data_IF_662529451560
#
_entry.id   IF_662529451560
#
_cell.length_a   1.000
_cell.length_b   1.000
_cell.length_c   1.000
_cell.angle_alpha   90.00
_cell.angle_beta   90.00
_cell.angle_gamma   90.00
#
_symmetry.space_group_name_H-M   'P 1'
#
loop_
_entity.id
_entity.type
_entity.pdbx_description
1 polymer ?
#
# COMPACT_ATOMS: atom_id res chain seq x y z
N UNK A 1 -86.20 -8.32 -54.85
CA UNK A 1 -85.29 -8.99 -55.83
C UNK A 1 -83.94 -8.93 -54.78
N UNK A 2 -83.27 -10.09 -54.61
CA UNK A 2 -82.59 -10.76 -53.68
C UNK A 2 -80.85 -10.43 -53.94
N UNK A 3 -80.42 -10.23 -52.73
CA UNK A 3 -78.85 -9.94 -53.04
C UNK A 3 -77.95 -10.16 -51.56
N UNK A 4 -77.09 -11.43 -51.76
CA UNK A 4 -77.12 -12.33 -50.95
C UNK A 4 -75.00 -11.43 -50.97
N UNK A 5 -75.26 -11.01 -49.12
CA UNK A 5 -74.10 -10.60 -49.20
C UNK A 5 -73.32 -11.57 -48.10
N UNK A 6 -71.84 -12.04 -48.60
CA UNK A 6 -70.88 -13.10 -47.90
C UNK A 6 -70.23 -12.44 -47.40
N UNK A 7 -69.94 -12.83 -45.47
CA UNK A 7 -69.48 -12.60 -44.98
C UNK A 7 -67.77 -13.17 -45.12
N UNK A 8 -66.62 -12.08 -45.38
CA UNK A 8 -65.49 -12.57 -44.83
C UNK A 8 -64.65 -12.44 -43.46
N UNK A 9 -64.58 -13.35 -42.98
CA UNK A 9 -63.66 -14.08 -41.44
C UNK A 9 -62.35 -13.36 -42.20
N UNK A 10 -62.16 -11.98 -41.48
CA UNK A 10 -60.55 -12.09 -41.22
C UNK A 10 -60.15 -12.53 -40.38
N UNK A 11 -59.02 -13.70 -40.00
CA UNK A 11 -58.72 -13.85 -38.97
C UNK A 11 -57.26 -13.19 -38.49
N UNK A 12 -57.35 -12.48 -37.45
CA UNK A 12 -56.11 -11.42 -36.88
C UNK A 12 -55.47 -12.10 -36.20
N UNK A 13 -54.15 -12.58 -37.12
CA UNK A 13 -52.62 -13.09 -36.22
C UNK A 13 -52.29 -11.64 -35.16
N UNK A 14 -52.44 -12.65 -34.14
CA UNK A 14 -51.85 -11.54 -32.63
C UNK A 14 -50.16 -11.63 -32.78
N UNK A 15 -49.43 -11.20 -33.21
CA UNK A 15 -48.15 -11.14 -32.84
C UNK A 15 -47.47 -10.60 -31.49
N UNK A 16 -47.41 -12.30 -30.78
CA UNK A 16 -46.94 -11.60 -29.37
C UNK A 16 -45.52 -10.86 -29.53
N UNK A 17 -45.05 -9.67 -29.32
CA UNK A 17 -43.72 -9.50 -29.26
C UNK A 17 -43.31 -9.85 -27.78
N UNK A 18 -42.42 -10.88 -27.31
CA UNK A 18 -42.01 -10.90 -26.16
C UNK A 18 -40.78 -9.93 -26.14
N UNK A 19 -40.65 -9.41 -25.30
CA UNK A 19 -39.83 -8.13 -24.60
C UNK A 19 -38.35 -9.13 -23.95
N UNK A 20 -37.72 -9.41 -24.70
CA UNK A 20 -36.23 -9.86 -24.01
C UNK A 20 -35.75 -8.85 -22.93
N UNK A 21 -36.21 -8.68 -22.13
CA UNK A 21 -35.32 -7.47 -20.90
C UNK A 21 -33.96 -8.48 -20.79
N UNK A 22 -33.16 -8.50 -20.70
CA UNK A 22 -32.07 -8.51 -21.05
C UNK A 22 -31.45 -8.59 -19.69
N UNK A 23 -31.52 -9.22 -18.63
CA UNK A 23 -31.02 -9.11 -16.98
C UNK A 23 -29.14 -9.09 -17.24
N UNK A 24 -29.17 -7.99 -17.79
CA UNK A 24 -27.16 -7.74 -17.13
C UNK A 24 -27.17 -7.59 -15.76
N UNK A 25 -26.55 -9.28 -15.54
CA UNK A 25 -26.06 -8.91 -14.17
C UNK A 25 -25.40 -7.52 -13.71
N UNK A 26 -26.33 -7.21 -12.83
CA UNK A 26 -25.31 -5.92 -12.25
C UNK A 26 -24.16 -7.09 -11.39
N UNK A 27 -22.83 -6.75 -11.77
CA UNK A 27 -21.83 -7.18 -10.92
C UNK A 27 -21.82 -5.94 -10.28
N UNK A 28 -22.80 -6.31 -8.45
CA UNK A 28 -22.15 -5.97 -7.29
C UNK A 28 -20.62 -5.93 -7.41
N UNK A 29 -20.06 -4.57 -7.29
CA UNK A 29 -18.85 -4.34 -6.94
C UNK A 29 -18.67 -4.66 -5.51
N UNK A 30 -18.30 -5.78 -4.80
CA UNK A 30 -18.41 -5.98 -3.58
C UNK A 30 -17.44 -4.95 -2.58
N UNK A 31 -18.05 -3.98 -2.25
CA UNK A 31 -16.95 -3.31 -1.40
C UNK A 31 -16.64 -3.99 0.05
N UNK A 32 -15.03 -4.12 -0.01
CA UNK A 32 -14.23 -4.93 0.93
C UNK A 32 -15.26 -4.33 1.79
N UNK A 33 -15.47 -5.57 2.89
CA UNK A 33 -15.37 -5.50 4.21
C UNK A 33 -14.69 -4.25 4.68
N UNK A 34 -15.10 -3.44 5.79
CA UNK A 34 -14.32 -2.18 6.13
C UNK A 34 -13.40 -2.88 7.32
N UNK A 35 -14.06 -3.79 8.28
CA UNK A 35 -13.45 -4.74 8.98
C UNK A 35 -12.28 -5.75 8.38
N UNK A 36 -12.30 -6.45 7.28
CA UNK A 36 -11.11 -6.70 6.84
C UNK A 36 -10.45 -5.77 6.26
N UNK A 37 -10.65 -4.89 5.77
CA UNK A 37 -9.62 -4.10 5.56
C UNK A 37 -8.92 -3.15 6.94
N UNK A 38 -9.44 -3.20 7.68
CA UNK A 38 -9.08 -3.07 9.36
C UNK A 38 -8.03 -3.93 10.38
N UNK A 39 -9.02 -5.03 9.59
CA UNK A 39 -7.96 -6.19 10.22
C UNK A 39 -6.80 -6.60 9.25
N UNK A 40 -6.67 -6.54 8.15
CA UNK A 40 -5.30 -6.60 7.62
C UNK A 40 -4.43 -5.95 7.68
N UNK A 41 -4.61 -4.48 7.94
CA UNK A 41 -4.00 -3.47 8.36
C UNK A 41 -3.19 -3.75 9.84
N UNK A 42 -4.03 -3.78 10.92
CA UNK A 42 -3.63 -3.97 12.06
C UNK A 42 -2.75 -5.76 11.95
N UNK A 43 -3.28 -6.52 11.01
CA UNK A 43 -1.90 -7.40 11.54
C UNK A 43 -0.64 -7.56 10.61
N UNK A 44 0.10 -5.99 9.37
CA UNK A 44 0.95 -5.80 9.09
C UNK A 44 1.58 -4.81 9.90
N UNK A 45 0.82 -3.91 10.24
CA UNK A 45 1.36 -3.07 11.44
C UNK A 45 2.08 -4.22 12.71
N UNK A 46 1.43 -4.73 13.29
CA UNK A 46 2.33 -5.93 13.86
C UNK A 46 3.24 -6.65 13.55
N UNK A 47 3.90 -6.90 12.53
CA UNK A 47 4.69 -7.73 12.43
C UNK A 47 6.04 -7.37 12.72
N UNK A 48 6.85 -8.94 12.89
CA UNK A 48 7.91 -8.32 13.69
C UNK A 48 8.89 -7.70 12.98
N UNK A 49 9.82 -7.18 13.30
CA UNK A 49 10.49 -6.48 12.81
C UNK A 49 10.60 -5.28 11.46
N UNK A 50 8.97 -4.87 10.95
CA UNK A 50 8.30 -4.06 10.23
C UNK A 50 8.82 -2.68 11.10
N UNK A 51 9.86 -1.98 9.95
CA UNK A 51 10.39 -0.98 10.39
C UNK A 51 10.78 -0.05 9.36
N UNK A 52 11.10 1.09 9.59
CA UNK A 52 11.66 2.11 8.68
C UNK A 52 12.03 2.17 7.05
N UNK A 53 12.87 0.86 7.43
CA UNK A 53 13.38 0.73 5.82
C UNK A 53 12.62 -0.29 4.71
N UNK A 54 11.05 -0.91 5.58
CA UNK A 54 10.25 -1.71 4.67
C UNK A 54 9.19 -0.47 4.69
N UNK A 55 8.34 -0.57 3.42
CA UNK A 55 7.30 -0.38 3.68
C UNK A 55 6.00 -1.68 2.81
N UNK A 56 4.44 -1.51 3.51
CA UNK A 56 3.67 -2.52 3.18
C UNK A 56 2.75 -1.59 2.78
N UNK A 57 1.88 -1.68 1.93
CA UNK A 57 0.59 -1.51 1.28
C UNK A 57 -0.34 -2.48 0.67
N UNK A 58 -1.71 -2.49 0.42
CA UNK A 58 -2.13 -3.77 0.12
C UNK A 58 -3.84 -3.26 0.03
N UNK A 59 -4.45 -3.94 -1.25
CA UNK A 59 -5.35 -3.63 -1.69
C UNK A 59 -6.58 -4.62 -1.43
N UNK A 60 -8.09 -4.60 -1.33
CA UNK A 60 -8.74 -6.08 -0.89
C UNK A 60 -9.83 -5.66 -2.19
N UNK A 61 -10.02 -6.64 -2.97
CA UNK A 61 -10.92 -7.04 -4.08
C UNK A 61 -11.58 -8.66 -4.17
N UNK A 62 -13.11 -8.80 -3.72
CA UNK A 62 -13.58 -9.53 -3.64
C UNK A 62 -12.79 -10.83 -2.65
N UNK A 63 -12.79 -10.81 -1.59
CA UNK A 63 -12.13 -11.49 -0.70
C UNK A 63 -10.26 -12.18 -1.26
N UNK A 64 -9.49 -11.22 -2.09
CA UNK A 64 -8.02 -11.33 -2.86
C UNK A 64 -7.66 -9.72 -2.20
N UNK A 65 -6.75 -10.25 -1.19
CA UNK A 65 -5.87 -9.49 -0.56
C UNK A 65 -4.49 -9.25 -1.77
N UNK A 66 -4.16 -7.93 -2.33
CA UNK A 66 -3.03 -7.81 -3.07
C UNK A 66 -2.33 -6.89 -1.72
N UNK A 67 -1.37 -7.57 -1.58
CA UNK A 67 0.34 -7.11 -1.01
C UNK A 67 1.61 -6.26 -2.04
N UNK A 68 1.75 -5.48 -1.88
CA UNK A 68 2.79 -4.38 -2.54
C UNK A 68 3.51 -3.68 -1.64
N UNK A 69 4.53 -3.22 -1.78
CA UNK A 69 5.55 -2.43 -1.23
C UNK A 69 6.94 -3.09 -1.44
N UNK A 70 7.63 -2.84 -0.28
CA UNK A 70 8.95 -3.09 -0.28
C UNK A 70 9.71 -3.80 1.08
N UNK A 71 10.20 -4.72 1.16
CA UNK A 71 10.48 -5.84 2.30
C UNK A 71 12.01 -5.27 2.20
N UNK A 72 13.04 -5.01 3.66
CA UNK A 72 14.16 -4.43 3.80
C UNK A 72 14.72 -5.78 4.31
N UNK A 73 13.96 -6.89 5.32
CA UNK A 73 13.97 -8.04 6.09
C UNK A 73 13.88 -8.95 5.33
N UNK A 74 14.50 -10.09 4.60
CA UNK A 74 14.05 -11.56 4.09
C UNK A 74 12.86 -12.07 4.51
N UNK A 75 12.69 -12.35 5.60
CA UNK A 75 11.42 -12.90 6.36
C UNK A 75 10.44 -12.27 5.81
N UNK A 76 10.19 -10.85 6.15
CA UNK A 76 8.73 -10.21 6.44
C UNK A 76 7.86 -9.99 4.96
N UNK A 77 8.52 -10.54 3.71
CA UNK A 77 7.38 -10.57 2.51
C UNK A 77 6.58 -12.06 2.86
N UNK A 78 7.29 -13.13 3.32
CA UNK A 78 6.54 -14.45 3.51
C UNK A 78 5.82 -14.26 5.51
N UNK A 79 6.01 -13.54 6.05
CA UNK A 79 5.22 -13.21 7.72
C UNK A 79 4.16 -12.37 7.08
N UNK A 80 3.97 -11.82 6.39
CA UNK A 80 3.06 -10.52 5.84
C UNK A 80 2.57 -11.60 5.43
N UNK A 81 2.53 -12.04 4.11
CA UNK A 81 1.26 -12.96 4.14
C UNK A 81 0.72 -14.11 4.70
N UNK A 82 1.70 -14.89 5.17
CA UNK A 82 1.05 -15.83 6.31
C UNK A 82 0.38 -15.39 7.50
N UNK A 83 0.52 -14.28 7.37
CA UNK A 83 -0.31 -13.32 9.05
C UNK A 83 -2.09 -12.69 7.97
N UNK A 84 -1.84 -12.62 6.85
CA UNK A 84 -2.77 -11.92 6.07
C UNK A 84 -4.02 -13.21 5.63
N UNK A 85 -3.06 -13.96 5.31
CA UNK A 85 -4.24 -15.44 5.53
C UNK A 85 -5.46 -15.83 6.24
N UNK A 86 -4.52 -15.33 7.43
CA UNK A 86 -5.51 -15.59 9.21
C UNK A 86 -6.10 -14.50 9.24
N UNK A 87 -6.22 -13.65 8.15
CA UNK A 87 -7.48 -12.23 8.50
C UNK A 87 -8.88 -13.06 7.97
N UNK A 88 -9.61 -12.86 8.65
CA UNK A 88 -11.33 -12.77 8.14
C UNK A 88 -11.39 -12.64 7.02
N UNK A 89 -12.33 -13.06 6.41
CA UNK A 89 -12.72 -12.37 5.19
C UNK A 89 -11.85 -12.31 4.27
N UNK A 90 -10.53 -13.03 4.16
CA UNK A 90 -10.18 -13.28 3.31
C UNK A 90 -9.46 -14.61 2.40
N UNK A 91 -10.10 -14.84 1.07
CA UNK A 91 -9.89 -15.96 0.45
C UNK A 91 -8.50 -16.34 -0.26
N UNK A 92 -7.87 -15.13 -0.40
CA UNK A 92 -6.71 -15.29 -1.50
C UNK A 92 -5.73 -14.13 -1.12
N UNK A 93 -4.72 -14.79 -0.83
CA UNK A 93 -3.32 -13.58 -0.98
C UNK A 93 -2.18 -13.49 -2.42
N UNK A 94 -2.64 -12.32 -3.47
CA UNK A 94 -1.66 -12.24 -3.91
C UNK A 94 -0.43 -11.28 -3.21
N UNK A 95 0.67 -12.22 -3.06
CA UNK A 95 1.91 -11.30 -2.59
C UNK A 95 2.88 -10.64 -3.48
N UNK A 96 2.61 -9.66 -3.59
CA UNK A 96 3.66 -8.69 -4.70
C UNK A 96 4.64 -7.75 -3.97
N UNK A 97 4.98 -8.36 -2.59
CA UNK A 97 5.76 -7.33 -2.32
C UNK A 97 7.70 -7.40 -3.23
N UNK A 98 8.25 -6.27 -2.46
CA UNK A 98 9.63 -6.49 -3.51
C UNK A 98 10.58 -6.71 -2.33
N UNK A 99 11.32 -7.69 -2.12
CA UNK A 99 12.32 -7.80 -1.54
C UNK A 99 13.88 -7.13 -2.00
N UNK A 100 14.10 -5.72 -1.25
CA UNK A 100 15.68 -5.20 -1.76
C UNK A 100 16.69 -5.83 -1.61
N UNK A 101 17.71 -5.91 -2.51
CA UNK A 101 18.75 -6.29 -2.76
C UNK A 101 19.66 -5.90 -1.50
N UNK A 102 20.80 -7.01 -0.75
CA UNK A 102 21.79 -6.92 0.09
C UNK A 102 23.01 -5.87 -0.39
N UNK A 103 22.82 -4.70 -0.01
CA UNK A 103 24.20 -3.76 -0.30
C UNK A 103 24.28 -2.88 0.60
N UNK A 104 25.65 -2.47 1.01
CA UNK A 104 26.16 -1.78 1.97
C UNK A 104 26.14 -0.53 1.78
N UNK A 105 26.17 0.04 0.70
CA UNK A 105 26.23 1.41 0.04
C UNK A 105 24.98 1.76 0.41
N UNK A 106 23.48 0.91 0.03
CA UNK A 106 22.81 1.45 0.15
C UNK A 106 22.02 1.43 1.63
N UNK A 107 22.86 0.75 2.36
CA UNK A 107 22.54 0.51 3.89
C UNK A 107 23.07 2.02 4.46
N UNK A 108 24.25 2.55 3.92
CA UNK A 108 24.98 3.70 4.06
C UNK A 108 23.71 4.83 3.91
N UNK A 109 23.13 4.40 3.11
CA UNK A 109 22.26 5.35 2.49
C UNK A 109 21.23 5.50 3.06
N UNK A 110 20.82 4.50 3.48
CA UNK A 110 19.40 4.53 4.26
C UNK A 110 19.27 5.31 6.03
N UNK A 111 20.52 4.86 6.42
CA UNK A 111 20.58 5.19 8.21
C UNK A 111 21.10 6.66 7.07
N UNK A 112 21.91 7.18 6.93
CA UNK A 112 22.09 8.79 6.36
C UNK A 112 20.77 9.57 6.50
N UNK A 113 20.07 8.71 5.63
CA UNK A 113 18.33 9.40 5.47
C UNK A 113 17.97 9.37 6.25
N UNK A 114 18.02 8.12 6.87
CA UNK A 114 17.42 8.48 8.64
C UNK A 114 17.37 9.03 9.16
N UNK A 115 18.71 9.67 9.37
CA UNK A 115 19.76 10.84 10.44
C UNK A 115 18.95 11.84 10.21
N UNK A 116 19.31 12.10 8.86
CA UNK A 116 19.12 13.40 8.29
C UNK A 116 17.36 13.89 8.39
N UNK A 117 16.60 12.57 7.91
CA UNK A 117 15.19 13.13 8.46
C UNK A 117 15.10 13.15 10.03
N UNK A 118 14.69 12.51 10.82
CA UNK A 118 14.42 11.67 12.06
C UNK A 118 15.25 12.56 13.01
N UNK A 119 16.34 13.41 12.60
CA UNK A 119 16.61 14.64 13.62
C UNK A 119 16.65 16.04 13.26
N UNK A 120 16.04 16.15 11.93
CA UNK A 120 15.93 17.60 11.81
C UNK A 120 14.89 18.35 12.87
N UNK A 121 14.86 19.50 12.91
CA UNK A 121 13.91 20.71 14.00
C UNK A 121 12.50 20.37 13.30
N UNK A 122 12.34 20.12 12.22
CA UNK A 122 10.69 20.00 12.09
C UNK A 122 10.24 18.61 11.49
N UNK A 123 11.14 17.82 10.82
CA UNK A 123 10.76 16.31 10.56
C UNK A 123 10.45 15.56 12.45
N UNK A 124 11.29 16.10 13.05
CA UNK A 124 11.88 15.14 14.63
C UNK A 124 10.38 14.41 14.87
N UNK A 125 9.86 15.28 15.06
CA UNK A 125 8.01 15.01 15.51
C UNK A 125 8.08 13.81 14.78
N UNK A 126 7.95 13.30 13.87
CA UNK A 126 7.37 12.17 13.04
C UNK A 126 8.26 10.52 13.67
N UNK A 127 9.59 11.07 14.38
CA UNK A 127 10.44 10.24 15.08
C UNK A 127 9.28 9.32 16.36
N UNK A 128 9.04 7.97 16.00
CA UNK A 128 8.30 7.32 17.46
C UNK A 128 9.24 7.60 18.53
N UNK A 129 8.78 7.98 19.46
CA UNK A 129 9.51 7.65 21.05
C UNK A 129 10.44 9.36 20.86
N UNK A 130 10.26 10.17 19.47
CA UNK A 130 11.35 11.25 19.63
C UNK A 130 12.34 11.36 19.21
N UNK A 131 13.58 12.42 19.00
CA UNK A 131 14.21 12.22 19.03
C UNK A 131 15.84 11.65 19.57
N UNK A 132 15.47 11.86 20.91
CA UNK A 132 16.33 10.96 21.79
C UNK A 132 16.56 9.73 21.20
N UNK A 133 15.32 9.06 20.92
CA UNK A 133 15.45 7.65 20.64
C UNK A 133 16.02 7.01 19.51
N UNK A 134 16.32 8.00 18.35
CA UNK A 134 16.87 8.08 17.44
C UNK A 134 18.36 8.14 17.74
N UNK A 135 18.45 9.11 17.89
CA UNK A 135 20.25 9.44 18.81
C UNK A 135 20.53 8.58 19.63
N UNK A 136 20.22 7.41 20.29
CA UNK A 136 20.33 5.91 20.96
C UNK A 136 20.16 5.15 19.84
N UNK A 137 19.97 4.69 18.89
CA UNK A 137 19.43 3.95 17.58
C UNK A 137 20.91 4.29 17.21
N UNK A 138 21.54 5.53 17.21
CA UNK A 138 22.56 5.90 16.35
C UNK A 138 23.52 5.40 17.10
N UNK A 139 23.79 5.74 18.35
CA UNK A 139 24.79 5.57 19.17
C UNK A 139 25.09 4.12 19.33
N UNK A 140 24.04 2.80 19.36
CA UNK A 140 24.40 1.98 19.07
C UNK A 140 25.56 1.30 17.90
N UNK A 141 26.75 1.05 18.41
CA UNK A 141 27.58 1.24 17.39
C UNK A 141 27.26 -0.23 16.56
N UNK A 142 26.27 -0.64 17.22
CA UNK A 142 25.82 -2.24 16.47
C UNK A 142 25.58 -2.28 15.05
N UNK A 143 25.89 -1.00 14.40
CA UNK A 143 25.08 -0.49 13.01
C UNK A 143 25.55 -1.89 11.52
N UNK A 144 24.82 -3.49 12.12
CA UNK A 144 25.24 -4.35 11.40
C UNK A 144 24.66 -4.39 9.94
N UNK A 145 24.76 -4.64 9.04
CA UNK A 145 24.70 -4.62 7.47
C UNK A 145 22.47 -5.70 8.17
N UNK A 146 22.18 -5.46 7.21
CA UNK A 146 20.77 -6.34 7.59
C UNK A 146 19.59 -5.45 8.58
N UNK A 147 20.44 -4.50 9.93
CA UNK A 147 19.38 -3.67 10.99
C UNK A 147 18.46 -2.68 10.11
N UNK A 148 17.55 -2.72 11.30
CA UNK A 148 16.85 -1.18 11.05
C UNK A 148 16.23 -1.22 12.13
N UNK A 149 16.30 0.49 11.83
CA UNK A 149 14.84 0.52 13.08
C UNK A 149 13.63 0.39 13.09
N UNK A 150 13.59 -0.54 14.09
CA UNK A 150 11.73 -1.26 14.14
C UNK A 150 10.64 -0.17 14.36
N UNK A 151 9.65 0.12 14.29
CA UNK A 151 8.22 0.35 14.90
C UNK A 151 7.85 0.80 13.75
N UNK A 152 6.29 1.72 13.56
CA UNK A 152 5.55 2.45 12.87
C UNK A 152 5.95 3.48 12.28
N UNK A 153 6.85 3.92 11.46
CA UNK A 153 7.36 5.07 11.05
C UNK A 153 6.23 5.57 10.06
N UNK A 154 5.88 7.15 10.27
CA UNK A 154 5.21 7.60 9.10
C UNK A 154 6.28 8.39 7.36
N UNK A 155 7.31 8.39 7.61
CA UNK A 155 8.34 8.40 6.57
C UNK A 155 8.82 6.93 6.61
N UNK A 156 8.65 6.39 5.66
CA UNK A 156 9.55 5.04 5.31
C UNK A 156 10.81 5.07 4.12
N UNK A 157 11.65 5.41 4.32
CA UNK A 157 13.10 4.70 3.47
C UNK A 157 13.45 4.13 2.62
N UNK A 158 13.03 4.06 1.71
CA UNK A 158 13.81 2.76 0.43
C UNK A 158 14.64 2.91 -0.30
N UNK A 159 15.47 2.24 -0.09
CA UNK A 159 16.94 2.69 -0.96
C UNK A 159 16.86 1.43 -1.76
N UNK A 160 17.47 1.64 -2.94
CA UNK A 160 18.00 0.34 -3.99
C UNK A 160 18.64 0.97 -4.91
N UNK A 161 19.55 0.62 -5.10
CA UNK A 161 20.99 0.74 -6.16
C UNK A 161 21.21 2.77 -6.17
N UNK A 162 21.38 3.54 -5.04
CA UNK A 162 21.50 4.71 -4.67
C UNK A 162 20.27 5.68 -4.96
N UNK A 163 19.05 5.07 -5.45
CA UNK A 163 17.86 5.49 -5.37
C UNK A 163 16.99 5.58 -4.11
N UNK A 164 16.79 6.50 -3.36
CA UNK A 164 15.73 6.83 -2.65
C UNK A 164 14.43 7.07 -2.88
N UNK A 165 13.39 6.32 -2.07
CA UNK A 165 12.24 6.50 -2.11
C UNK A 165 11.48 6.66 -1.04
N UNK A 166 10.73 8.06 -0.66
CA UNK A 166 9.99 8.22 0.44
C UNK A 166 8.68 7.87 0.57
N UNK A 167 8.11 7.02 1.34
CA UNK A 167 7.07 6.86 1.17
C UNK A 167 6.51 6.82 2.81
N UNK A 168 4.97 6.86 2.28
CA UNK A 168 3.77 7.02 3.93
C UNK A 168 3.39 8.54 3.77
N UNK A 169 3.35 9.33 5.32
CA UNK A 169 2.25 10.18 5.05
C UNK A 169 3.07 11.08 6.23
N UNK A 170 2.39 12.74 5.48
CA UNK A 170 3.15 13.54 6.52
C UNK A 170 1.94 14.44 6.45
N UNK A 171 2.16 15.78 7.36
CA UNK A 171 0.70 16.56 7.93
C UNK A 171 0.76 17.78 6.89
N UNK A 172 1.98 17.78 6.20
CA UNK A 172 1.96 19.11 5.20
C UNK A 172 2.88 18.88 3.93
N UNK A 173 2.70 19.54 3.07
CA UNK A 173 2.93 19.94 1.70
C UNK A 173 4.65 20.06 2.20
N UNK A 174 4.86 21.16 3.19
CA UNK A 174 6.39 21.75 3.79
C UNK A 174 7.07 20.68 3.76
N UNK A 175 6.53 20.18 4.85
CA UNK A 175 7.20 18.51 5.52
C UNK A 175 7.79 17.49 4.50
N UNK A 176 6.40 17.14 3.44
CA UNK A 176 6.69 16.51 2.40
C UNK A 176 8.05 17.07 1.32
N UNK A 177 8.13 18.01 1.41
CA UNK A 177 9.45 19.23 0.48
C UNK A 177 10.52 19.25 1.25
N UNK A 178 10.25 19.26 2.30
CA UNK A 178 11.87 18.99 3.47
C UNK A 178 12.37 17.54 3.66
N UNK A 179 11.57 16.85 3.54
CA UNK A 179 12.40 15.49 3.41
C UNK A 179 12.85 15.01 2.39
N UNK A 180 11.94 15.75 1.57
CA UNK A 180 12.58 15.24 0.22
C UNK A 180 14.12 16.55 -0.24
N UNK A 181 13.93 17.41 0.74
CA UNK A 181 15.38 18.10 0.54
C UNK A 181 16.53 17.33 1.27
N UNK A 182 16.42 17.14 2.45
CA UNK A 182 17.07 15.97 3.79
C UNK A 182 17.60 14.90 2.74
N UNK A 183 16.62 14.54 1.98
CA UNK A 183 17.30 12.80 1.94
C UNK A 183 18.29 13.45 0.46
N UNK A 184 18.23 14.11 -0.33
CA UNK A 184 18.99 14.70 -1.10
C UNK A 184 20.66 15.34 -0.93
N UNK A 185 20.53 15.74 0.45
CA UNK A 185 21.83 15.76 0.74
C UNK A 185 22.47 14.70 1.27
N UNK A 186 22.20 13.82 0.93
CA UNK A 186 22.73 12.49 1.65
C UNK A 186 23.60 11.84 0.50
N UNK A 187 24.63 11.77 0.94
CA UNK A 187 26.17 11.59 -0.38
C UNK A 187 25.92 9.93 -0.64
N UNK A 188 25.82 10.15 -1.76
CA UNK A 188 25.49 8.55 -2.44
C UNK A 188 24.29 8.28 -3.18
N UNK A 189 23.21 9.32 -2.77
CA UNK A 189 22.10 9.12 -3.52
C UNK A 189 22.01 9.71 -4.65
N UNK A 190 21.68 8.68 -5.64
CA UNK A 190 21.71 9.46 -6.65
C UNK A 190 20.35 9.94 -7.37
N UNK A 191 19.47 9.93 -6.82
CA UNK A 191 17.91 10.16 -7.09
C UNK A 191 16.75 10.07 -5.99
N UNK A 192 15.82 10.84 -5.61
CA UNK A 192 15.01 10.96 -4.97
C UNK A 192 13.35 11.35 -5.40
N UNK A 193 12.88 9.70 -5.15
CA UNK A 193 11.27 9.50 -5.25
C UNK A 193 10.42 9.94 -3.81
N UNK A 194 9.81 11.47 -4.01
CA UNK A 194 9.18 11.06 -3.17
C UNK A 194 7.60 11.16 -3.34
N UNK A 195 7.10 10.11 -2.92
CA UNK A 195 6.23 9.54 -2.89
C UNK A 195 5.39 10.09 -1.81
N UNK A 196 5.65 10.73 -0.78
CA UNK A 196 4.92 11.09 0.29
C UNK A 196 3.36 11.58 0.28
N UNK A 197 2.71 11.08 1.10
CA UNK A 197 0.87 11.46 0.80
C UNK A 197 0.79 12.71 2.04
N UNK A 198 0.16 13.75 2.11
CA UNK A 198 -0.06 14.65 2.77
C UNK A 198 -1.76 14.19 3.67
N UNK A 199 -1.21 14.21 4.86
CA UNK A 199 -2.70 13.77 5.53
C UNK A 199 -3.98 14.83 5.22
N UNK A 200 -5.50 14.67 5.00
CA UNK A 200 -5.95 15.11 4.97
C UNK A 200 -7.14 15.88 6.43
#
# INVERSE_FOLDING_TARGET
MRTCTRARRLSGVLALLAALIGLTPLYAQSVPSEETVRTVRRMLERLPYYGVFDFLAFSVDRGTVTLVGYSFQGNLKADAEMAVKRASGVDEVANRIEQLPTSLDDDRIRWATFYRIYTDDFLSRYAPGGVREVLQELRDERHFPGMQPVGLYPIHIIVKNGRTMLLGAVDSAADRQLAEVRAREVYGVFAVDNSLSVAR
#
